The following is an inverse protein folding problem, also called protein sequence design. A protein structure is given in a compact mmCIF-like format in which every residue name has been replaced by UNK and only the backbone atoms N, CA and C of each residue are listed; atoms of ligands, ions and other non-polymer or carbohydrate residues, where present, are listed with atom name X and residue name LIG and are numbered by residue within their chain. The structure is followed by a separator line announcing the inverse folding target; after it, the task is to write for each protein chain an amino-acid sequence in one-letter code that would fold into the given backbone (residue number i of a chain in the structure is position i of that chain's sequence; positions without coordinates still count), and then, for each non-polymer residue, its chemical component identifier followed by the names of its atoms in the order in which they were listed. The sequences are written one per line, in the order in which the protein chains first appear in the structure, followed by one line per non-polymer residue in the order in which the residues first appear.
data_IF_943229989712
#
_entry.id   IF_943229989712
#
_cell.length_a   1.000
_cell.length_b   1.000
_cell.length_c   1.000
_cell.angle_alpha   90.00
_cell.angle_beta   90.00
_cell.angle_gamma   90.00
#
_symmetry.space_group_name_H-M   'P 1'
#
loop_
_entity.id
_entity.type
_entity.pdbx_description
1 polymer ?
#
# COMPACT_ATOMS: atom_id res chain seq x y z
N UNK A 1 4.22 -21.41 9.11
CA UNK A 1 2.98 -20.79 9.64
C UNK A 1 2.96 -19.43 9.32
N UNK A 2 1.48 -19.21 10.01
CA UNK A 2 1.65 -17.56 9.86
C UNK A 2 2.47 -16.70 11.06
N UNK A 3 2.20 -15.40 10.77
CA UNK A 3 2.89 -14.47 12.23
C UNK A 3 1.87 -14.79 12.68
N UNK A 4 2.64 -14.88 13.99
CA UNK A 4 1.49 -14.88 15.07
C UNK A 4 1.15 -13.69 15.34
N UNK A 5 2.17 -12.64 15.03
CA UNK A 5 1.70 -10.86 15.77
C UNK A 5 1.11 -10.66 14.77
N UNK A 6 -0.09 -9.38 14.83
CA UNK A 6 -0.99 -8.89 13.71
C UNK A 6 -0.64 -7.82 14.36
N UNK A 7 -0.73 -6.56 13.26
CA UNK A 7 -0.63 -5.02 13.13
C UNK A 7 -1.58 -4.77 12.20
N UNK A 8 -1.83 -3.24 12.45
CA UNK A 8 -2.64 -2.26 11.31
C UNK A 8 -1.92 -1.26 10.31
N UNK A 9 -1.74 -1.18 9.04
CA UNK A 9 -1.01 -0.14 8.17
C UNK A 9 -2.74 0.22 7.68
N UNK A 10 -2.72 1.47 8.29
CA UNK A 10 -4.40 2.06 8.37
C UNK A 10 -5.35 1.07 8.44
N UNK A 11 -6.40 0.92 7.63
CA UNK A 11 -7.59 -0.41 7.63
C UNK A 11 -7.04 -1.70 7.09
N UNK A 12 -5.59 -1.45 6.79
CA UNK A 12 -5.26 -2.88 7.00
C UNK A 12 -4.78 -3.79 7.23
N UNK A 13 -5.26 -4.97 7.80
CA UNK A 13 -4.33 -5.87 8.79
C UNK A 13 -3.29 -7.06 8.09
N UNK A 14 -2.25 -6.89 8.66
CA UNK A 14 -1.07 -7.54 8.06
C UNK A 14 -0.70 -8.70 9.16
N UNK A 15 -0.18 -9.67 8.70
CA UNK A 15 0.21 -11.39 9.92
C UNK A 15 -1.14 -11.10 10.72
N UNK A 16 -0.79 -12.25 11.64
CA UNK A 16 -1.87 -13.07 12.31
C UNK A 16 -2.83 -13.93 11.64
N UNK A 17 -2.63 -14.05 10.09
CA UNK A 17 -2.98 -15.15 10.01
C UNK A 17 -4.42 -14.09 8.88
N UNK A 18 -3.87 -13.01 8.67
CA UNK A 18 -4.82 -12.22 7.90
C UNK A 18 -4.00 -12.47 6.14
N UNK A 19 -5.17 -12.34 5.20
CA UNK A 19 -4.74 -12.57 4.12
C UNK A 19 -3.42 -12.22 3.88
N UNK A 20 -2.64 -12.39 2.68
CA UNK A 20 -1.08 -11.93 2.50
C UNK A 20 -1.81 -10.50 1.55
N UNK A 21 -1.32 -9.10 2.14
CA UNK A 21 -1.60 -7.78 1.29
C UNK A 21 -1.13 -7.77 0.43
N UNK A 22 -1.67 -6.56 -1.01
CA UNK A 22 -0.31 -6.66 -1.83
C UNK A 22 -0.01 -5.03 -1.75
N UNK A 23 0.83 -4.70 -2.14
CA UNK A 23 1.63 -3.36 -2.26
C UNK A 23 2.42 -3.21 -3.28
N UNK A 24 2.44 -1.79 -3.35
CA UNK A 24 3.18 -1.33 -4.34
C UNK A 24 4.13 -0.31 -3.80
N UNK A 25 4.51 0.62 -4.74
CA UNK A 25 5.45 1.64 -4.77
C UNK A 25 5.28 2.71 -5.98
N UNK A 26 5.27 4.06 -5.84
CA UNK A 26 4.98 4.96 -7.09
C UNK A 26 6.59 5.31 -7.53
N UNK A 27 5.82 5.87 -8.69
CA UNK A 27 7.80 6.09 -9.01
C UNK A 27 7.82 7.65 -9.33
N UNK A 28 6.78 8.04 -9.35
CA UNK A 28 6.43 9.78 -9.62
C UNK A 28 7.40 10.67 -8.32
N UNK A 29 7.82 11.36 -9.11
CA UNK A 29 8.76 12.73 -7.51
C UNK A 29 7.55 12.81 -6.96
N UNK A 30 7.48 12.53 -5.67
CA UNK A 30 6.34 12.96 -4.55
C UNK A 30 6.15 14.28 -4.12
N UNK A 31 6.77 14.98 -4.71
CA UNK A 31 6.46 16.53 -4.29
C UNK A 31 5.50 17.33 -5.59
N UNK A 32 5.44 16.35 -6.76
CA UNK A 32 4.30 16.37 -8.04
C UNK A 32 3.62 15.73 -6.96
N UNK A 33 1.99 16.24 -6.59
CA UNK A 33 1.20 15.93 -6.09
C UNK A 33 0.16 15.28 -6.96
N UNK A 34 -0.05 16.24 -8.43
CA UNK A 34 -1.17 15.56 -9.33
C UNK A 34 -0.88 14.08 -9.48
N UNK A 35 0.54 13.88 -10.18
CA UNK A 35 1.18 12.87 -10.55
C UNK A 35 0.80 11.80 -9.42
N UNK A 36 1.02 12.05 -8.19
CA UNK A 36 1.27 10.75 -7.54
C UNK A 36 0.06 10.70 -7.44
N UNK A 37 -0.90 11.21 -6.89
CA UNK A 37 -1.70 10.49 -6.64
C UNK A 37 -3.10 10.36 -7.29
N UNK A 38 -2.76 10.66 -8.95
CA UNK A 38 -2.90 10.10 -10.36
C UNK A 38 -2.50 8.34 -9.52
N UNK A 39 -1.42 8.36 -9.59
CA UNK A 39 -0.66 7.03 -9.97
C UNK A 39 -1.14 6.45 -8.52
N UNK A 40 -1.41 6.62 -7.74
CA UNK A 40 -2.13 5.94 -6.30
C UNK A 40 -3.44 5.35 -6.57
N UNK A 41 -4.09 6.46 -7.07
CA UNK A 41 -5.55 5.78 -7.67
C UNK A 41 -5.16 4.77 -8.72
N UNK A 42 -4.62 4.88 -9.88
CA UNK A 42 -4.48 3.96 -10.76
C UNK A 42 -3.87 2.11 -9.93
N UNK A 43 -2.85 2.32 -9.16
CA UNK A 43 -2.60 1.17 -8.19
C UNK A 43 -3.58 0.79 -7.57
N UNK A 44 -4.23 1.62 -6.48
CA UNK A 44 -5.52 1.42 -6.07
C UNK A 44 -6.83 0.71 -6.94
N UNK A 45 -7.05 1.27 -8.37
CA UNK A 45 -7.24 0.53 -9.37
C UNK A 45 -7.35 -0.75 -9.39
N UNK A 46 -6.41 -1.17 -9.43
CA UNK A 46 -5.77 -2.76 -10.17
C UNK A 46 -5.70 -3.18 -8.69
N UNK A 47 -6.18 -2.96 -7.79
CA UNK A 47 -6.63 -4.02 -6.43
C UNK A 47 -4.84 -3.82 -5.26
N UNK A 48 -4.39 -2.83 -5.49
CA UNK A 48 -2.84 -2.50 -4.47
C UNK A 48 -3.84 -2.02 -3.35
N UNK A 49 -3.40 -2.80 -2.03
CA UNK A 49 -3.78 -2.77 -0.53
C UNK A 49 -3.60 -1.47 0.21
N UNK A 50 -1.87 -1.41 -0.55
CA UNK A 50 -0.36 -0.72 0.53
C UNK A 50 -0.10 0.22 -0.62
N UNK A 51 0.21 2.10 -0.73
CA UNK A 51 0.99 2.31 -1.73
C UNK A 51 1.83 3.13 -0.67
N UNK A 52 3.13 2.75 -1.29
CA UNK A 52 4.20 3.62 -0.64
C UNK A 52 5.03 4.65 -1.10
N UNK A 53 5.31 6.04 -0.84
CA UNK A 53 5.82 7.33 -1.17
C UNK A 53 7.47 7.35 -0.83
N UNK A 54 8.04 7.54 -1.88
CA UNK A 54 9.37 8.08 -1.52
C UNK A 54 9.45 10.02 -0.36
N UNK A 55 10.11 10.13 0.29
CA UNK A 55 10.00 11.55 1.44
C UNK A 55 11.92 12.09 0.69
#
# INVERSE_FOLDING_TARGET
MASQVQIKVGGVAIGGGAPVAIQSMTLTPTRDVEATTAQIAALASAGCEVVRCAV
#
